data_IF_262849062759
#
_entry.id   IF_262849062759
#
_cell.length_a   1.000
_cell.length_b   1.000
_cell.length_c   1.000
_cell.angle_alpha   90.00
_cell.angle_beta   90.00
_cell.angle_gamma   90.00
#
_symmetry.space_group_name_H-M   'P 1'
#
loop_
_entity.id
_entity.type
_entity.pdbx_description
1 polymer ?
#
# COMPACT_ATOMS: atom_id res chain seq x y z
N UNK A 1 30.34 -25.71 13.78
CA UNK A 1 30.45 -24.24 13.06
C UNK A 1 29.04 -24.06 13.11
N UNK A 2 28.21 -24.44 13.56
CA UNK A 2 26.30 -24.20 13.56
C UNK A 2 26.33 -23.22 14.66
N UNK A 3 26.91 -23.25 15.45
CA UNK A 3 26.69 -22.62 17.00
C UNK A 3 27.08 -21.18 16.86
N UNK A 4 28.12 -20.53 16.19
CA UNK A 4 28.19 -19.07 15.82
C UNK A 4 27.67 -18.06 14.89
N UNK A 5 27.43 -18.98 13.57
CA UNK A 5 26.22 -18.55 13.10
C UNK A 5 24.86 -17.97 13.44
N UNK A 6 24.24 -18.84 14.19
CA UNK A 6 22.87 -18.75 14.72
C UNK A 6 23.08 -17.54 16.02
N UNK A 7 24.12 -17.43 16.96
CA UNK A 7 24.18 -16.35 17.54
C UNK A 7 24.47 -15.27 16.82
N UNK A 8 25.08 -15.32 15.37
CA UNK A 8 25.25 -13.95 15.07
C UNK A 8 24.18 -13.66 14.15
N UNK A 9 23.14 -14.21 13.39
CA UNK A 9 21.67 -14.25 13.32
C UNK A 9 20.70 -13.35 14.08
N UNK A 10 20.89 -14.43 15.63
CA UNK A 10 20.17 -13.84 16.89
C UNK A 10 20.37 -12.77 17.27
N UNK A 11 22.10 -12.19 17.28
CA UNK A 11 22.02 -10.39 17.34
C UNK A 11 21.79 -9.55 16.46
N UNK A 12 22.04 -9.81 15.32
CA UNK A 12 21.27 -8.81 14.16
C UNK A 12 19.78 -8.91 13.91
N UNK A 13 18.96 -10.10 14.53
CA UNK A 13 17.80 -9.76 14.35
C UNK A 13 17.10 -8.96 15.77
N UNK A 14 17.70 -9.06 17.39
CA UNK A 14 18.07 -8.33 18.20
C UNK A 14 18.09 -6.82 17.80
N UNK A 15 19.07 -6.64 17.23
CA UNK A 15 19.42 -5.44 16.89
C UNK A 15 18.57 -4.39 16.05
N UNK A 16 18.18 -5.40 15.37
CA UNK A 16 16.84 -4.78 14.04
C UNK A 16 15.28 -4.44 14.50
N UNK A 17 15.31 -5.48 15.80
CA UNK A 17 13.97 -5.20 16.43
C UNK A 17 14.02 -3.80 17.49
N UNK A 18 15.28 -4.01 18.02
CA UNK A 18 15.34 -2.61 18.75
C UNK A 18 15.58 -1.36 18.49
N UNK A 19 16.16 -1.34 16.87
CA UNK A 19 15.92 -0.42 15.72
C UNK A 19 14.45 -0.17 15.56
N UNK A 20 13.58 -0.61 15.04
CA UNK A 20 12.18 -0.66 14.75
C UNK A 20 11.23 -0.54 15.95
N UNK A 21 11.34 -1.11 17.28
CA UNK A 21 10.83 -0.40 18.18
C UNK A 21 10.99 0.87 19.05
N UNK A 22 12.18 1.58 18.66
CA UNK A 22 12.82 2.57 18.90
C UNK A 22 12.02 3.49 17.52
N UNK A 23 12.53 3.72 16.61
CA UNK A 23 11.82 4.07 15.57
C UNK A 23 10.03 3.97 15.35
N UNK A 24 9.84 3.13 16.15
CA UNK A 24 7.98 3.54 16.14
C UNK A 24 7.65 4.39 16.91
N UNK A 25 8.43 4.62 18.31
CA UNK A 25 8.64 5.44 19.58
C UNK A 25 8.74 6.66 18.96
N UNK A 26 9.50 6.85 18.24
CA UNK A 26 10.13 8.56 17.81
C UNK A 26 8.86 8.88 16.89
N UNK A 27 8.30 8.26 16.12
CA UNK A 27 7.43 8.46 14.95
C UNK A 27 5.77 8.71 15.57
N UNK A 28 5.68 8.13 16.88
CA UNK A 28 4.81 9.14 17.15
C UNK A 28 4.68 9.97 18.22
N UNK A 29 6.19 10.84 18.17
CA UNK A 29 6.57 11.82 18.86
C UNK A 29 6.70 13.31 17.42
N UNK A 30 7.34 12.63 16.47
CA UNK A 30 7.68 13.76 15.39
C UNK A 30 7.98 12.68 14.12
N UNK A 31 7.89 13.58 12.92
CA UNK A 31 7.91 13.20 11.75
C UNK A 31 9.24 12.19 11.20
N UNK A 32 9.64 11.36 10.75
CA UNK A 32 10.64 10.55 10.20
C UNK A 32 11.62 11.86 9.83
N UNK A 33 11.63 12.80 8.98
CA UNK A 33 12.28 13.56 8.21
C UNK A 33 13.34 14.56 9.50
N UNK A 34 12.37 14.59 10.84
CA UNK A 34 13.24 15.31 12.05
C UNK A 34 14.01 14.00 12.82
N UNK A 35 13.71 12.69 12.43
CA UNK A 35 14.42 11.91 13.48
C UNK A 35 16.15 11.27 12.87
N UNK A 36 16.73 11.93 13.99
CA UNK A 36 17.77 11.94 13.03
C UNK A 36 18.81 10.64 13.93
N UNK A 37 19.75 9.70 13.41
CA UNK A 37 20.24 8.43 13.30
C UNK A 37 20.82 8.34 14.76
N UNK A 38 21.26 9.77 15.18
CA UNK A 38 22.04 9.85 16.74
C UNK A 38 20.69 9.75 17.70
N UNK A 39 19.52 10.10 17.76
CA UNK A 39 18.17 10.19 18.41
C UNK A 39 17.74 8.36 18.48
N UNK A 40 17.59 8.16 17.43
CA UNK A 40 17.00 6.85 17.06
C UNK A 40 18.15 5.69 17.66
N UNK A 41 19.72 5.61 17.46
CA UNK A 41 20.47 5.10 18.69
C UNK A 41 20.27 5.19 19.89
N UNK A 42 20.04 6.22 20.47
CA UNK A 42 19.76 6.35 21.82
C UNK A 42 18.81 6.18 22.35
N UNK A 43 17.71 6.03 21.57
CA UNK A 43 16.47 5.37 21.88
C UNK A 43 16.73 3.76 22.34
N UNK A 44 17.23 3.13 21.42
CA UNK A 44 18.06 1.86 20.95
C UNK A 44 19.05 1.31 21.97
N UNK A 45 19.52 2.48 22.84
CA UNK A 45 21.09 1.92 23.34
C UNK A 45 21.84 1.39 22.15
N UNK A 46 22.06 1.69 21.19
CA UNK A 46 23.32 1.11 20.58
C UNK A 46 24.24 2.47 19.44
N UNK A 47 25.10 1.37 19.59
CA UNK A 47 26.47 2.80 18.63
C UNK A 47 25.97 2.68 17.67
N UNK A 48 26.11 4.65 16.53
CA UNK A 48 25.76 4.51 15.49
C UNK A 48 26.43 3.35 14.37
N UNK A 49 27.66 3.47 14.76
CA UNK A 49 28.70 2.08 13.75
C UNK A 49 27.26 1.19 13.81
N UNK A 50 26.71 0.27 14.61
CA UNK A 50 26.09 -0.62 14.59
C UNK A 50 25.01 -0.76 13.58
N UNK A 51 24.26 1.13 13.53
CA UNK A 51 23.43 1.31 13.03
C UNK A 51 23.47 1.28 11.46
N UNK A 52 24.86 1.97 11.27
CA UNK A 52 25.62 1.88 9.26
C UNK A 52 25.84 0.46 9.45
N UNK A 53 25.62 -0.06 9.99
CA UNK A 53 25.74 -1.90 9.35
C UNK A 53 24.67 -2.47 9.03
N UNK A 54 23.45 -1.79 8.95
CA UNK A 54 22.21 -2.22 8.46
C UNK A 54 21.63 -1.33 7.55
N UNK A 55 22.11 -0.15 8.02
CA UNK A 55 21.22 0.94 6.96
C UNK A 55 22.10 2.25 6.84
N UNK A 56 21.15 2.92 5.65
CA UNK A 56 22.46 4.37 5.22
C UNK A 56 21.88 5.39 6.45
N UNK A 57 20.39 5.45 6.74
CA UNK A 57 19.61 6.60 7.29
C UNK A 57 18.41 6.13 7.97
N UNK A 58 17.67 6.86 8.82
CA UNK A 58 17.05 6.64 8.92
C UNK A 58 15.45 6.25 7.95
N UNK A 59 15.46 6.94 6.72
CA UNK A 59 14.29 6.82 6.00
C UNK A 59 14.45 5.29 5.28
N UNK A 60 15.78 4.96 5.09
CA UNK A 60 15.93 3.53 4.84
C UNK A 60 15.54 2.63 5.96
N UNK A 61 15.78 2.67 7.19
CA UNK A 61 14.75 1.49 8.53
C UNK A 61 13.48 1.85 7.77
N UNK A 62 12.88 3.09 7.91
CA UNK A 62 11.19 3.17 7.81
C UNK A 62 10.85 2.92 6.51
N UNK A 63 11.41 2.79 5.09
CA UNK A 63 11.05 2.31 3.79
C UNK A 63 11.54 0.55 4.18
N UNK A 64 12.13 0.05 4.84
CA UNK A 64 12.19 -1.08 4.95
C UNK A 64 10.80 -1.73 5.68
N UNK A 65 10.47 -0.96 6.59
CA UNK A 65 9.09 -1.42 7.36
C UNK A 65 8.08 -1.03 7.17
N UNK A 66 7.98 -0.07 6.44
CA UNK A 66 6.92 0.19 5.36
C UNK A 66 6.46 -0.88 4.46
N UNK A 67 7.66 -1.46 3.68
CA UNK A 67 7.47 -2.33 2.97
C UNK A 67 6.90 -3.78 3.51
N UNK A 68 7.63 -4.24 4.46
CA UNK A 68 7.55 -5.54 4.81
C UNK A 68 5.95 -5.64 5.62
N UNK A 69 5.28 -4.07 5.84
CA UNK A 69 4.01 -4.07 6.69
C UNK A 69 2.57 -4.49 5.10
N UNK A 70 3.47 -4.34 4.21
CA UNK A 70 2.93 -4.14 2.81
C UNK A 70 2.99 -5.31 2.28
N UNK A 71 4.12 -6.01 2.34
CA UNK A 71 4.07 -7.60 2.05
C UNK A 71 3.60 -8.40 2.86
N UNK A 72 3.30 -8.11 4.04
CA UNK A 72 2.78 -8.82 4.67
C UNK A 72 1.02 -8.96 4.72
N UNK A 73 0.66 -7.84 4.05
CA UNK A 73 -0.66 -7.57 4.15
C UNK A 73 -0.79 -8.46 2.42
N UNK A 74 0.12 -8.25 1.06
CA UNK A 74 -0.19 -8.60 -0.09
C UNK A 74 -0.10 -9.93 0.66
N UNK A 75 0.59 -10.82 1.11
CA UNK A 75 0.82 -12.34 1.60
C UNK A 75 -0.77 -12.82 2.15
N UNK A 76 -1.10 -11.85 3.31
CA UNK A 76 -2.09 -12.10 3.97
C UNK A 76 -3.41 -12.27 2.53
N UNK A 77 -3.68 -11.29 1.54
CA UNK A 77 -4.25 -11.60 0.56
C UNK A 77 -4.05 -12.17 -0.30
N UNK A 78 -2.94 -13.05 -1.07
CA UNK A 78 -2.65 -13.80 -1.98
C UNK A 78 -3.52 -15.24 -1.33
N UNK A 79 -2.84 -15.40 -0.08
CA UNK A 79 -3.23 -16.72 0.63
C UNK A 79 -5.10 -16.92 0.78
N UNK A 80 -5.86 -16.08 0.73
CA UNK A 80 -7.36 -15.98 1.05
C UNK A 80 -7.86 -16.22 -0.45
N UNK A 81 -6.91 -16.59 -1.59
CA UNK A 81 -6.80 -16.82 -3.12
C UNK A 81 -8.17 -15.94 -3.97
N UNK A 82 -9.11 -16.64 -4.47
CA UNK A 82 -10.02 -16.13 -5.86
C UNK A 82 -11.29 -15.36 -5.03
N UNK A 83 -11.21 -15.68 -3.63
CA UNK A 83 -12.48 -14.88 -3.35
C UNK A 83 -12.76 -13.70 -2.96
N UNK A 84 -12.79 -12.93 -4.55
CA UNK A 84 -12.60 -11.59 -4.94
C UNK A 84 -13.43 -10.71 -3.53
N UNK A 85 -15.24 -11.02 -3.77
CA UNK A 85 -15.71 -10.37 -2.54
C UNK A 85 -15.50 -9.99 -1.20
N UNK A 86 -14.43 -11.20 -0.57
CA UNK A 86 -13.82 -11.51 0.77
C UNK A 86 -12.73 -10.72 0.76
N UNK A 87 -11.73 -9.98 -0.16
CA UNK A 87 -10.80 -9.78 0.17
C UNK A 87 -10.30 -8.34 0.48
N UNK A 88 -10.95 -7.45 -0.40
CA UNK A 88 -11.52 -6.07 0.36
C UNK A 88 -11.41 -5.86 1.88
N UNK A 89 -12.15 -6.97 2.67
CA UNK A 89 -12.91 -6.87 3.68
C UNK A 89 -12.03 -7.41 4.55
N UNK A 90 -11.12 -8.76 4.33
CA UNK A 90 -10.42 -9.22 5.30
C UNK A 90 -9.26 -8.02 4.99
N UNK A 91 -8.52 -7.82 3.92
CA UNK A 91 -7.29 -6.83 3.92
C UNK A 91 -7.54 -5.39 5.05
N UNK A 92 -8.95 -4.83 5.11
CA UNK A 92 -9.30 -3.99 5.94
C UNK A 92 -9.03 -4.49 7.40
N UNK A 93 -9.66 -5.63 7.82
CA UNK A 93 -9.67 -6.02 9.06
C UNK A 93 -8.20 -6.22 9.73
N UNK A 94 -7.35 -7.21 8.59
CA UNK A 94 -6.21 -6.92 8.99
C UNK A 94 -5.13 -5.87 8.84
N UNK A 95 -5.47 -4.33 8.83
CA UNK A 95 -5.21 -3.45 8.96
C UNK A 95 -5.65 -2.78 10.30
N UNK A 96 -6.80 -3.03 9.86
CA UNK A 96 -7.46 -2.35 12.00
C UNK A 96 -6.96 -3.21 12.74
N UNK A 97 -6.55 -4.78 12.95
CA UNK A 97 -6.02 -5.31 13.60
C UNK A 97 -3.92 -5.03 13.98
N UNK A 98 -4.07 -3.82 12.98
CA UNK A 98 -1.99 -3.55 12.90
C UNK A 98 -2.57 -1.88 12.97
N UNK A 99 -3.42 -1.72 13.61
CA UNK A 99 -3.38 0.09 13.16
C UNK A 99 -2.76 0.78 13.34
N UNK A 100 -1.73 0.84 14.52
CA UNK A 100 -1.27 1.65 15.65
C UNK A 100 0.14 1.71 14.29
N UNK A 101 0.60 0.58 13.97
CA UNK A 101 1.85 0.37 12.81
C UNK A 101 1.53 0.89 11.53
N UNK A 102 -0.03 0.85 11.00
CA UNK A 102 -0.31 1.39 10.02
C UNK A 102 -0.16 3.04 9.72
N UNK A 103 -0.97 3.35 11.35
CA UNK A 103 -1.15 4.73 11.36
C UNK A 103 -0.03 5.56 11.35
N UNK A 104 0.91 5.26 11.84
CA UNK A 104 2.49 5.64 12.36
C UNK A 104 3.30 5.90 10.75
N UNK A 105 2.84 4.66 10.10
CA UNK A 105 3.66 4.46 9.04
C UNK A 105 2.83 5.49 7.91
N UNK A 106 1.61 5.69 7.73
CA UNK A 106 0.21 6.20 6.97
C UNK A 106 1.07 8.00 7.23
N UNK A 107 0.88 8.29 8.81
CA UNK A 107 0.93 9.90 9.27
C UNK A 107 2.62 10.39 8.74
N UNK A 108 3.50 9.59 9.09
CA UNK A 108 4.66 10.00 8.39
C UNK A 108 5.28 9.85 6.74
N UNK A 109 4.24 9.30 6.29
CA UNK A 109 4.66 9.31 4.95
C UNK A 109 4.11 10.15 3.81
N UNK A 110 3.36 11.15 4.69
CA UNK A 110 2.42 12.14 3.50
C UNK A 110 3.02 13.24 3.15
N UNK A 111 4.56 13.04 3.45
CA UNK A 111 5.46 13.94 2.22
C UNK A 111 6.76 12.92 1.75
N UNK A 112 6.44 11.52 1.92
CA UNK A 112 7.27 10.54 0.71
C UNK A 112 6.04 10.22 -0.25
N UNK A 113 6.80 10.29 -1.26
CA UNK A 113 6.17 9.37 -2.92
C UNK A 113 6.04 7.35 -2.09
N UNK A 114 4.73 7.24 -1.23
CA UNK A 114 5.31 6.43 -0.45
C UNK A 114 4.08 5.57 -2.12
N UNK A 115 3.59 6.58 -2.43
CA UNK A 115 2.16 5.84 -3.58
C UNK A 115 2.81 5.51 -4.40
N UNK A 116 4.47 5.45 -4.83
CA UNK A 116 4.74 4.32 -5.99
C UNK A 116 5.28 3.27 -5.91
N UNK A 117 5.67 2.32 -4.86
CA UNK A 117 6.01 1.18 -5.01
C UNK A 117 4.94 0.35 -4.76
N UNK A 118 4.07 0.39 -3.83
CA UNK A 118 2.81 0.12 -2.91
C UNK A 118 1.70 0.25 -4.07
N UNK A 119 1.03 1.35 -4.26
CA UNK A 119 0.12 1.58 -5.49
C UNK A 119 0.86 0.95 -7.06
N UNK A 120 1.51 0.88 -7.37
CA UNK A 120 1.99 0.03 -8.73
C UNK A 120 2.13 -1.57 -8.35
N UNK A 121 2.12 -2.33 -7.10
CA UNK A 121 1.96 -3.56 -6.73
C UNK A 121 0.56 -4.11 -6.80
N UNK A 122 -0.15 -3.28 -6.11
CA UNK A 122 -1.34 -3.09 -6.15
C UNK A 122 -2.34 -2.83 -7.40
N UNK A 123 -1.73 -2.21 -7.95
CA UNK A 123 -2.51 -1.68 -9.66
C UNK A 123 -1.43 -2.62 -10.38
N UNK A 124 -0.65 -3.35 -10.44
CA UNK A 124 0.05 -4.84 -11.43
C UNK A 124 -1.07 -6.08 -10.81
N UNK A 125 -1.38 -6.24 -9.42
CA UNK A 125 -2.28 -7.33 -8.84
C UNK A 125 -3.94 -6.98 -9.61
N UNK A 126 -4.16 -5.58 -9.62
CA UNK A 126 -5.58 -5.86 -10.20
C UNK A 126 -5.95 -5.50 -11.26
N UNK A 127 -4.73 -5.18 -11.79
CA UNK A 127 -4.54 -5.49 -13.76
C UNK A 127 -4.99 -6.65 -14.00
N UNK A 128 -4.05 -7.70 -13.45
CA UNK A 128 -4.02 -8.99 -13.64
C UNK A 128 -5.08 -9.69 -13.24
N UNK A 129 -5.64 -9.55 -12.00
CA UNK A 129 -7.14 -9.74 -11.40
C UNK A 129 -8.03 -9.35 -12.86
N UNK A 130 -8.06 -8.15 -13.31
CA UNK A 130 -9.03 -7.94 -14.42
C UNK A 130 -8.87 -8.51 -15.53
N UNK A 131 -7.82 -8.54 -15.96
CA UNK A 131 -7.48 -9.46 -17.47
C UNK A 131 -7.87 -10.68 -17.11
N UNK A 132 -7.60 -11.34 -15.73
CA UNK A 132 -7.58 -12.77 -15.92
C UNK A 132 -9.08 -13.15 -15.72
N UNK A 133 -9.76 -12.41 -15.05
CA UNK A 133 -11.67 -12.45 -14.72
C UNK A 133 -12.07 -12.35 -16.29
N UNK A 134 -11.70 -12.26 -17.41
CA UNK A 134 -12.39 -12.26 -18.71
C UNK A 134 -13.17 -10.56 -18.98
N UNK A 135 -12.95 -9.78 -18.27
CA UNK A 135 -13.30 -8.47 -18.46
C UNK A 135 -12.74 -7.93 -19.14
N UNK A 136 -12.78 -7.71 -20.41
CA UNK A 136 -11.58 -6.84 -21.48
C UNK A 136 -12.88 -5.81 -21.66
N UNK A 137 -12.59 -4.93 -20.65
CA UNK A 137 -13.08 -3.78 -20.85
C UNK A 137 -12.44 -3.21 -22.25
N UNK A 138 -13.90 -2.74 -22.89
CA UNK A 138 -13.52 -1.68 -24.20
C UNK A 138 -13.01 -0.42 -24.22
N UNK A 139 -12.12 -0.32 -23.19
CA UNK A 139 -11.42 0.79 -22.80
C UNK A 139 -10.21 0.91 -23.39
N UNK A 140 -9.84 2.67 -24.05
CA UNK A 140 -8.81 2.45 -24.51
C UNK A 140 -7.55 2.33 -23.49
N UNK A 141 -6.19 2.00 -23.86
CA UNK A 141 -5.34 1.65 -22.73
C UNK A 141 -5.03 3.09 -21.76
N UNK A 142 -4.60 4.09 -22.66
CA UNK A 142 -4.27 5.39 -22.29
C UNK A 142 -6.12 5.68 -21.31
N UNK A 143 -6.88 5.62 -21.32
CA UNK A 143 -8.49 6.12 -20.68
C UNK A 143 -8.23 5.40 -19.65
N UNK A 144 -7.73 3.72 -19.55
CA UNK A 144 -7.92 2.97 -18.62
C UNK A 144 -7.20 2.98 -17.42
N UNK A 145 -5.95 3.72 -17.92
CA UNK A 145 -5.00 3.86 -16.99
C UNK A 145 -5.25 5.08 -15.68
N UNK A 146 -5.70 6.45 -15.92
CA UNK A 146 -6.55 7.14 -15.71
C UNK A 146 -7.71 6.83 -15.05
N UNK A 147 -8.55 5.83 -15.49
CA UNK A 147 -9.28 5.78 -14.39
C UNK A 147 -9.31 4.88 -13.28
N UNK A 148 -7.99 3.50 -13.66
CA UNK A 148 -7.30 2.93 -12.32
C UNK A 148 -7.31 3.92 -11.60
N UNK A 149 -6.34 4.51 -11.69
CA UNK A 149 -5.30 5.62 -11.09
C UNK A 149 -6.61 6.43 -10.04
N UNK A 150 -7.65 6.99 -10.85
CA UNK A 150 -8.27 7.65 -10.09
C UNK A 150 -9.32 6.56 -8.48
N UNK A 151 -9.83 5.08 -9.24
CA UNK A 151 -10.03 4.44 -8.39
C UNK A 151 -9.28 4.15 -7.27
N UNK A 152 -7.84 4.33 -7.41
CA UNK A 152 -6.58 3.54 -6.70
C UNK A 152 -6.03 4.85 -5.51
N UNK A 153 -6.01 6.05 -6.23
CA UNK A 153 -6.00 6.82 -5.13
C UNK A 153 -6.93 7.00 -4.29
N UNK A 154 -8.20 7.24 -4.68
CA UNK A 154 -9.49 7.04 -4.01
C UNK A 154 -9.51 5.93 -2.96
N UNK A 155 -9.52 4.97 -3.61
CA UNK A 155 -9.38 3.92 -2.24
C UNK A 155 -8.26 3.60 -1.56
N UNK A 156 -7.35 4.43 -1.71
CA UNK A 156 -6.14 4.41 -0.92
C UNK A 156 -6.19 5.61 0.05
N UNK A 157 -7.05 7.06 -0.32
CA UNK A 157 -7.51 8.42 -0.01
C UNK A 157 -8.23 7.29 1.48
N UNK A 158 -9.26 7.02 0.90
CA UNK A 158 -10.19 6.46 2.32
C UNK A 158 -9.79 5.46 3.19
N UNK A 159 -9.11 4.34 2.75
CA UNK A 159 -8.18 3.73 3.60
C UNK A 159 -7.37 4.42 4.70
N UNK A 160 -6.58 5.03 4.38
CA UNK A 160 -6.28 5.94 5.23
C UNK A 160 -6.66 6.84 5.98
N UNK A 161 -7.61 7.32 5.35
CA UNK A 161 -8.62 8.38 6.26
C UNK A 161 -9.15 7.62 7.16
N UNK A 162 -9.78 6.42 6.99
CA UNK A 162 -10.16 5.78 7.97
C UNK A 162 -9.08 5.17 9.01
N UNK A 163 -7.95 4.87 8.88
CA UNK A 163 -7.05 4.34 9.63
C UNK A 163 -6.49 5.72 10.80
N UNK A 164 -6.64 6.91 9.59
CA UNK A 164 -6.03 7.92 10.83
C UNK A 164 -7.29 8.43 11.61
N UNK A 165 -8.71 8.18 11.73
CA UNK A 165 -9.69 8.70 12.29
C UNK A 165 -9.92 6.91 13.41
N UNK A 166 -8.99 6.30 13.55
CA UNK A 166 -8.77 5.36 14.37
C UNK A 166 -9.81 4.13 13.82
N UNK A 167 -10.06 3.91 12.61
CA UNK A 167 -10.86 2.60 11.87
C UNK A 167 -12.48 3.01 12.30
N UNK A 168 -12.68 4.07 12.54
CA UNK A 168 -14.16 4.62 13.51
C UNK A 168 -15.27 3.96 11.92
N UNK A 169 -15.03 2.83 11.72
CA UNK A 169 -16.14 2.44 10.27
C UNK A 169 -15.76 0.88 10.68
N UNK A 170 -17.06 0.13 10.83
CA UNK A 170 -16.30 -1.57 10.95
C UNK A 170 -16.16 -2.02 9.54
N UNK A 171 -15.10 -2.89 9.02
CA UNK A 171 -14.23 -2.71 8.15
C UNK A 171 -15.19 -3.27 6.59
N UNK A 172 -16.25 -4.25 7.50
CA UNK A 172 -17.08 -4.98 6.23
C UNK A 172 -18.26 -3.48 5.44
N UNK A 173 -18.38 -2.54 6.67
CA UNK A 173 -19.57 -1.64 6.05
C UNK A 173 -18.20 -0.40 4.92
N UNK A 174 -17.15 -0.26 5.19
CA UNK A 174 -16.14 0.15 4.50
C UNK A 174 -15.56 -0.57 3.37
N UNK A 175 -16.03 -2.25 3.07
CA UNK A 175 -15.54 -2.39 2.35
C UNK A 175 -16.65 -2.22 1.21
N UNK A 176 -17.93 -2.50 1.87
CA UNK A 176 -18.71 -2.40 0.59
C UNK A 176 -18.68 -1.37 0.44
N UNK A 177 -18.74 -0.02 0.48
CA UNK A 177 -18.91 1.01 0.18
C UNK A 177 -17.45 1.40 -1.10
N UNK A 178 -16.50 0.96 -0.68
CA UNK A 178 -15.29 1.14 -1.61
C UNK A 178 -15.63 0.07 -2.99
N UNK A 179 -16.06 -1.17 -2.70
CA UNK A 179 -16.49 -1.77 -3.68
C UNK A 179 -17.73 -1.44 -4.65
N UNK A 180 -18.78 -0.98 -3.81
CA UNK A 180 -19.53 -0.28 -5.10
C UNK A 180 -19.32 1.60 -5.68
N UNK A 181 -18.31 1.87 -5.23
CA UNK A 181 -17.62 3.36 -5.62
C UNK A 181 -16.44 2.74 -6.81
N UNK A 182 -15.48 1.77 -6.67
CA UNK A 182 -15.00 1.37 -7.44
C UNK A 182 -16.29 0.79 -8.74
N UNK A 183 -16.76 -0.14 -8.33
CA UNK A 183 -17.56 -0.71 -9.57
C UNK A 183 -18.28 0.33 -10.30
N UNK A 184 -18.90 1.23 -9.84
CA UNK A 184 -19.18 2.33 -10.25
C UNK A 184 -18.05 3.30 -11.06
N UNK A 185 -17.41 3.99 -10.81
CA UNK A 185 -16.30 3.97 -11.29
C UNK A 185 -15.89 3.63 -12.74
N UNK A 186 -15.91 2.35 -12.35
CA UNK A 186 -15.01 1.43 -14.07
C UNK A 186 -16.33 1.70 -14.63
N UNK A 187 -17.46 1.41 -14.12
CA UNK A 187 -18.57 1.41 -15.67
C UNK A 187 -18.74 2.65 -16.20
N UNK A 188 -18.41 3.30 -15.04
CA UNK A 188 -18.81 4.86 -15.67
C UNK A 188 -17.53 5.08 -16.64
N UNK A 189 -16.30 4.89 -16.62
CA UNK A 189 -15.50 5.11 -17.59
C UNK A 189 -15.49 4.36 -18.72
N UNK A 190 -16.08 2.71 -19.02
CA UNK A 190 -16.39 1.98 -19.75
C UNK A 190 -17.53 2.92 -20.80
N UNK A 191 -18.70 3.30 -19.94
CA UNK A 191 -19.74 4.06 -21.05
C UNK A 191 -18.69 5.25 -21.53
N UNK A 192 -18.10 6.13 -20.85
CA UNK A 192 -17.34 7.32 -21.78
C UNK A 192 -16.64 7.09 -22.52
N UNK A 193 -16.00 5.86 -22.77
CA UNK A 193 -14.91 5.25 -23.86
C UNK A 193 -15.65 4.54 -24.87
N UNK A 194 -16.50 3.62 -24.67
CA UNK A 194 -17.27 3.08 -25.87
C UNK A 194 -18.05 4.31 -26.68
N UNK A 195 -18.27 5.54 -26.56
CA UNK A 195 -19.52 6.16 -27.26
C UNK A 195 -18.52 7.38 -28.13
N UNK A 196 -16.98 6.84 -27.85
CA UNK A 196 -16.10 7.51 -28.96
C UNK A 196 -16.19 6.65 -29.78
N UNK A 197 -16.27 5.44 -30.01
CA UNK A 197 -15.50 4.62 -31.07
C UNK A 197 -16.81 4.18 -32.11
N UNK A 198 -18.11 4.91 -32.05
CA UNK A 198 -19.37 5.08 -32.94
C UNK A 198 -19.31 5.44 -34.00
N UNK A 199 -18.60 7.04 -33.58
CA UNK A 199 -18.67 8.57 -34.75
C UNK A 199 -18.03 8.62 -35.78
N UNK A 200 -16.96 7.48 -36.38
CA UNK A 200 -16.53 7.74 -37.77
C UNK A 200 -16.33 6.75 -38.60
N UNK A 201 -17.85 6.51 -39.06
CA UNK A 201 -18.22 5.73 -40.25
C UNK A 201 -19.49 6.29 -41.01
N UNK A 202 -19.70 7.19 -41.41
CA UNK A 202 -21.11 7.47 -42.46
C UNK A 202 -20.70 9.25 -43.21
N UNK A 203 -19.55 9.27 -43.90
CA UNK A 203 -20.00 9.84 -45.38
C UNK A 203 -18.84 9.62 -46.29
N UNK A 204 -19.07 9.05 -47.15
CA UNK A 204 -18.88 8.95 -48.35
C UNK A 204 -20.39 8.06 -49.22
N UNK A 205 -20.71 9.07 -49.65
CA UNK A 205 -21.88 8.39 -50.72
C UNK A 205 -21.36 9.15 -52.35
N UNK A 206 -21.19 8.69 -53.35
CA UNK A 206 -20.94 9.44 -54.52
C UNK A 206 -21.75 10.31 -55.38
N UNK A 207 -20.89 11.52 -55.75
CA UNK A 207 -21.43 12.19 -56.60
C UNK A 207 -21.12 12.79 -57.45
#
# INVERSE_FOLDING_TARGET
MESRQGKENQRVRLTKRLLRESLLSLLGEKPVERITVKELCAAAQLNRSTFYNYYQDVQGLYAEMASELVDALLEYVREMGERSEEILRAMLEHIRDRQEAFALLIYNGAHMDFTCPIQRRVLEGTIRYAQGAGRAMQIPEKQWRYALDYVFMGGDGAICHWVKRGCDLEPAVLAQLLEEMIRASLEAASHLCGAEGGGAGAQDGPG
#
